data_IF_009116022520
#
_entry.id   IF_009116022520
#
_cell.length_a   1.000
_cell.length_b   1.000
_cell.length_c   1.000
_cell.angle_alpha   90.00
_cell.angle_beta   90.00
_cell.angle_gamma   90.00
#
_symmetry.space_group_name_H-M   'P 1'
#
loop_
_entity.id
_entity.type
_entity.pdbx_description
1 polymer ?
#
# COMPACT_ATOMS: atom_id res chain seq x y z
N UNK A 1 3.29 -2.39 -6.84
CA UNK A 1 4.83 -1.72 -7.09
C UNK A 1 4.92 -0.65 -6.12
N UNK A 2 5.15 -0.51 -5.05
CA UNK A 2 5.03 0.30 -3.54
C UNK A 2 5.33 1.89 -3.92
N UNK A 3 4.40 2.51 -4.49
CA UNK A 3 3.96 3.88 -5.01
C UNK A 3 4.22 5.14 -4.17
N UNK A 4 5.00 5.77 -3.73
CA UNK A 4 4.98 7.32 -2.67
C UNK A 4 3.98 8.15 -3.39
N UNK A 5 3.00 8.70 -2.44
CA UNK A 5 2.77 9.68 -2.97
C UNK A 5 2.63 10.99 -3.04
N UNK A 6 3.24 11.00 -4.00
CA UNK A 6 3.84 12.65 -5.08
C UNK A 6 3.54 12.83 -5.93
N UNK A 7 2.63 14.08 -6.52
CA UNK A 7 1.96 14.42 -7.11
C UNK A 7 2.38 14.54 -8.99
N UNK A 8 3.10 14.13 -9.95
CA UNK A 8 3.56 13.96 -11.27
C UNK A 8 3.44 15.45 -11.89
N UNK A 9 4.55 15.65 -12.17
CA UNK A 9 4.69 16.74 -13.05
C UNK A 9 4.85 16.16 -14.43
N UNK A 10 3.68 16.60 -15.42
CA UNK A 10 3.57 16.34 -16.83
C UNK A 10 4.64 17.03 -17.70
N UNK A 11 4.84 16.37 -18.42
CA UNK A 11 5.99 16.69 -19.40
C UNK A 11 5.40 16.30 -20.80
N UNK A 12 5.05 17.05 -21.78
CA UNK A 12 4.76 15.78 -22.98
C UNK A 12 5.99 16.39 -24.07
N UNK A 13 5.94 14.90 -24.94
CA UNK A 13 7.08 15.23 -25.87
C UNK A 13 6.37 14.23 -26.67
N UNK A 14 6.27 14.84 -28.14
CA UNK A 14 5.63 14.23 -29.60
C UNK A 14 7.16 14.41 -29.87
N UNK A 15 7.72 13.06 -30.57
CA UNK A 15 8.13 13.15 -31.85
C UNK A 15 8.43 11.78 -31.95
N UNK A 16 7.76 11.50 -33.70
CA UNK A 16 8.69 9.96 -34.31
C UNK A 16 9.90 9.91 -34.16
N UNK A 17 10.68 8.31 -34.10
CA UNK A 17 11.15 8.10 -35.19
C UNK A 17 11.58 6.94 -34.71
N UNK A 18 11.13 5.92 -36.55
CA UNK A 18 11.61 4.37 -36.74
C UNK A 18 13.36 4.83 -36.83
N UNK A 19 13.92 3.90 -36.38
CA UNK A 19 15.46 3.07 -36.38
C UNK A 19 15.67 2.02 -35.60
N UNK A 20 15.54 0.97 -36.35
CA UNK A 20 16.29 -0.70 -36.15
C UNK A 20 17.79 -0.34 -36.35
N UNK A 21 18.55 -0.56 -35.63
CA UNK A 21 20.12 -0.82 -36.06
C UNK A 21 20.64 -1.07 -34.00
N UNK A 22 21.79 -2.37 -34.21
CA UNK A 22 22.43 -2.34 -33.41
C UNK A 22 22.21 -3.52 -32.22
N UNK A 23 21.92 -4.45 -31.96
CA UNK A 23 22.31 -5.58 -30.88
C UNK A 23 23.44 -5.64 -29.76
N UNK A 24 24.07 -4.38 -29.44
CA UNK A 24 24.61 -4.20 -28.77
C UNK A 24 24.45 -3.61 -27.31
N UNK A 25 23.94 -4.20 -26.17
CA UNK A 25 23.76 -2.99 -25.21
C UNK A 25 24.93 -1.82 -24.75
N UNK A 26 24.29 -0.50 -24.83
CA UNK A 26 24.85 0.51 -24.99
C UNK A 26 25.74 0.43 -23.56
N UNK A 27 26.84 0.64 -23.77
CA UNK A 27 28.37 0.65 -22.77
C UNK A 27 27.58 1.48 -21.44
N UNK A 28 27.08 2.32 -21.41
CA UNK A 28 26.49 3.34 -20.71
C UNK A 28 25.45 2.84 -19.79
N UNK A 29 24.66 2.29 -20.21
CA UNK A 29 23.41 1.63 -19.81
C UNK A 29 23.81 -0.07 -19.10
N UNK A 30 25.20 -0.36 -19.58
CA UNK A 30 25.71 -1.53 -18.82
C UNK A 30 26.44 -0.94 -17.12
N UNK A 31 26.89 0.23 -17.42
CA UNK A 31 27.81 0.73 -16.76
C UNK A 31 26.87 1.38 -15.39
N UNK A 32 25.42 2.02 -15.85
CA UNK A 32 24.75 2.14 -14.78
C UNK A 32 23.70 1.33 -14.03
N UNK A 33 23.59 -0.32 -14.89
CA UNK A 33 23.14 -1.33 -14.36
C UNK A 33 24.50 -1.90 -13.06
N UNK A 34 25.14 -2.10 -13.76
CA UNK A 34 26.56 -2.18 -12.54
C UNK A 34 26.53 -1.74 -11.19
N UNK A 35 26.78 -0.12 -11.82
CA UNK A 35 26.43 0.83 -10.29
C UNK A 35 25.37 0.38 -9.28
N UNK A 36 24.11 0.49 -9.96
CA UNK A 36 22.79 -0.37 -9.48
C UNK A 36 22.76 -1.39 -8.60
N UNK A 37 23.14 -1.95 -9.16
CA UNK A 37 23.34 -3.66 -8.26
C UNK A 37 24.29 -3.44 -7.53
N UNK A 38 25.86 -2.58 -7.67
CA UNK A 38 26.39 -2.68 -6.24
C UNK A 38 25.70 -1.81 -5.20
N UNK A 39 25.54 -0.51 -5.61
CA UNK A 39 24.23 0.18 -4.90
C UNK A 39 23.41 -1.13 -3.76
N UNK A 40 22.42 -1.82 -4.61
CA UNK A 40 21.66 -3.10 -3.90
C UNK A 40 22.64 -3.61 -3.01
N UNK A 41 23.52 -4.05 -3.13
CA UNK A 41 24.13 -5.07 -2.65
C UNK A 41 24.40 -4.50 -1.27
N UNK A 42 25.09 -2.95 -1.34
CA UNK A 42 25.60 -2.32 -0.25
C UNK A 42 24.68 -2.05 0.76
N UNK A 43 23.41 -1.87 0.15
CA UNK A 43 21.70 -1.47 0.72
C UNK A 43 21.36 -2.65 1.53
N UNK A 44 21.33 -3.73 1.23
CA UNK A 44 21.11 -5.41 1.41
C UNK A 44 22.50 -5.56 2.99
N UNK A 45 23.61 -5.67 2.57
CA UNK A 45 24.58 -5.44 3.81
C UNK A 45 24.84 -5.08 4.83
N UNK A 46 24.38 -3.47 4.40
CA UNK A 46 24.88 -3.02 5.88
C UNK A 46 22.64 -2.67 6.53
N UNK A 47 22.22 -3.38 5.91
CA UNK A 47 20.46 -2.87 5.92
C UNK A 47 20.10 -1.44 6.02
N UNK A 48 20.79 -0.86 4.85
CA UNK A 48 20.21 0.64 5.11
C UNK A 48 19.32 1.15 4.25
N UNK A 49 18.04 0.47 5.19
CA UNK A 49 16.74 0.73 4.47
C UNK A 49 16.08 1.50 5.79
N UNK A 50 15.07 2.70 5.47
CA UNK A 50 14.72 3.10 6.96
C UNK A 50 12.79 3.19 6.76
N UNK A 51 12.36 2.51 7.98
CA UNK A 51 11.18 2.86 8.02
C UNK A 51 10.55 4.28 8.21
N UNK A 52 8.88 4.16 7.32
CA UNK A 52 8.01 5.53 7.84
C UNK A 52 7.17 5.12 7.78
N UNK A 53 6.16 5.14 8.60
CA UNK A 53 4.98 5.19 9.06
C UNK A 53 3.77 6.00 8.83
N UNK A 54 2.56 5.39 8.41
CA UNK A 54 1.54 6.42 7.20
C UNK A 54 0.25 6.20 7.63
N UNK A 55 -0.29 7.15 8.70
CA UNK A 55 -1.62 6.66 9.94
C UNK A 55 -2.63 6.35 8.34
N UNK A 56 -3.40 5.12 9.16
CA UNK A 56 -4.88 4.68 8.56
C UNK A 56 -5.93 5.57 9.39
N UNK A 57 -6.96 6.01 9.14
CA UNK A 57 -7.89 6.53 10.54
C UNK A 57 -9.20 5.67 10.20
N UNK A 58 -9.70 5.21 11.25
CA UNK A 58 -11.37 4.64 10.95
C UNK A 58 -12.25 5.52 11.33
N UNK A 59 -13.25 6.13 10.05
CA UNK A 59 -14.77 6.62 10.19
C UNK A 59 -15.33 6.20 11.79
N UNK A 60 -15.17 4.73 12.09
CA UNK A 60 -16.43 4.08 12.89
C UNK A 60 -16.13 5.10 14.39
N UNK A 61 -14.47 4.68 14.86
CA UNK A 61 -14.44 5.22 16.31
C UNK A 61 -13.45 6.40 16.07
N UNK A 62 -13.72 7.55 15.01
CA UNK A 62 -12.98 8.88 14.57
C UNK A 62 -11.28 8.63 15.41
N UNK A 63 -10.69 7.75 14.99
CA UNK A 63 -9.34 7.54 15.76
C UNK A 63 -8.45 7.06 14.29
N UNK A 64 -7.16 6.99 14.36
CA UNK A 64 -6.23 6.31 13.96
C UNK A 64 -6.62 4.34 13.96
N UNK A 65 -6.72 3.43 13.20
CA UNK A 65 -7.00 2.40 13.37
C UNK A 65 -5.32 1.45 13.27
N UNK A 66 -4.60 2.14 12.38
CA UNK A 66 -3.63 1.51 11.94
C UNK A 66 -2.34 2.35 11.39
N UNK A 67 -0.92 1.90 10.93
CA UNK A 67 -0.34 2.61 10.33
C UNK A 67 0.33 2.00 9.04
N UNK A 68 0.55 1.93 8.07
CA UNK A 68 1.19 1.63 6.72
C UNK A 68 2.88 1.79 6.74
N UNK A 69 3.66 0.41 7.23
CA UNK A 69 4.37 0.69 7.20
C UNK A 69 5.63 0.58 5.78
N UNK A 70 6.07 1.70 5.67
CA UNK A 70 6.67 2.30 4.17
C UNK A 70 8.02 1.80 4.33
N UNK A 71 8.59 1.54 3.06
CA UNK A 71 10.38 1.89 3.37
C UNK A 71 10.76 3.45 2.34
N UNK A 72 12.10 3.51 2.96
CA UNK A 72 12.95 4.95 1.86
C UNK A 72 14.16 4.04 2.33
N UNK A 73 15.11 4.04 0.57
CA UNK A 73 15.99 3.47 0.74
C UNK A 73 17.62 4.78 1.31
N UNK A 74 18.66 4.71 1.27
CA UNK A 74 19.13 6.13 1.87
C UNK A 74 19.15 7.28 1.06
N UNK A 75 19.05 8.33 1.59
CA UNK A 75 18.28 9.61 0.96
C UNK A 75 19.42 9.96 -0.14
N UNK A 76 20.38 9.40 -0.35
CA UNK A 76 21.68 9.88 -1.67
C UNK A 76 21.53 9.06 -2.48
N UNK A 77 20.84 7.60 -2.46
CA UNK A 77 20.80 6.92 -3.28
C UNK A 77 20.37 6.65 -4.28
N UNK A 78 20.40 6.59 -5.35
CA UNK A 78 19.51 6.51 -6.47
C UNK A 78 18.14 5.72 -6.25
N UNK A 79 18.45 4.45 -5.22
CA UNK A 79 17.47 3.65 -4.60
C UNK A 79 16.63 4.20 -3.58
N UNK A 80 17.19 5.53 -3.29
CA UNK A 80 15.87 6.06 -2.56
C UNK A 80 14.38 6.10 -2.00
N UNK A 81 13.69 6.06 -3.34
CA UNK A 81 12.40 5.60 -3.70
C UNK A 81 12.16 4.06 -3.55
N UNK A 82 11.11 3.75 -3.09
CA UNK A 82 10.63 2.15 -2.92
C UNK A 82 10.31 1.30 -4.57
N UNK A 83 10.24 2.29 -5.54
CA UNK A 83 10.13 1.95 -6.56
C UNK A 83 11.42 1.67 -7.22
N UNK A 84 12.38 2.47 -7.21
CA UNK A 84 13.46 2.23 -7.65
C UNK A 84 14.29 0.89 -7.18
N UNK A 85 13.75 1.09 -5.70
CA UNK A 85 14.65 -0.34 -4.85
C UNK A 85 14.23 -1.43 -4.70
N UNK A 86 13.07 -1.61 -5.18
CA UNK A 86 12.52 -3.15 -5.43
C UNK A 86 12.48 -3.44 -6.37
N UNK A 87 12.27 -2.35 -7.96
CA UNK A 87 12.36 -2.76 -9.29
C UNK A 87 14.33 -3.10 -9.47
N UNK A 88 15.30 -2.52 -8.63
CA UNK A 88 16.33 -2.86 -8.86
C UNK A 88 16.64 -4.46 -8.10
N UNK A 89 16.24 -4.80 -6.77
CA UNK A 89 16.37 -5.79 -6.23
C UNK A 89 15.83 -6.90 -7.55
N UNK A 90 14.37 -6.73 -8.09
CA UNK A 90 13.79 -7.83 -9.22
C UNK A 90 14.41 -8.29 -9.72
N UNK A 91 14.94 -7.27 -10.98
CA UNK A 91 15.55 -7.05 -11.91
C UNK A 91 17.40 -8.25 -11.44
N UNK A 92 17.88 -8.01 -9.98
CA UNK A 92 18.82 -8.68 -9.58
C UNK A 92 18.60 -9.97 -8.95
N UNK A 93 17.35 -10.64 -9.12
CA UNK A 93 17.01 -11.65 -7.94
C UNK A 93 17.10 -12.03 -6.59
N UNK A 94 17.00 -10.46 -6.36
CA UNK A 94 17.36 -10.01 -4.43
C UNK A 94 15.66 -9.57 -3.94
N UNK A 95 14.56 -10.19 -4.57
CA UNK A 95 13.40 -9.54 -4.24
C UNK A 95 12.66 -9.32 -2.76
N UNK A 96 13.05 -11.35 -3.27
CA UNK A 96 12.60 -11.83 -1.81
C UNK A 96 13.32 -11.11 0.20
N UNK A 97 14.73 -11.31 -0.34
CA UNK A 97 15.56 -10.91 0.64
C UNK A 97 15.34 -9.61 1.07
N UNK A 98 15.20 -8.53 0.25
CA UNK A 98 14.93 -7.24 0.31
C UNK A 98 13.45 -6.81 0.92
N UNK A 99 12.43 -7.48 0.59
CA UNK A 99 11.42 -7.21 0.75
C UNK A 99 11.50 -7.86 2.46
N UNK A 100 11.84 -9.74 2.69
CA UNK A 100 12.18 -9.85 4.17
C UNK A 100 13.01 -8.93 5.24
N UNK A 101 13.99 -8.17 4.69
CA UNK A 101 15.03 -6.89 5.35
C UNK A 101 13.52 -5.97 5.65
N UNK A 102 13.40 -5.49 4.73
CA UNK A 102 12.17 -4.26 5.04
C UNK A 102 11.29 -4.84 6.07
N UNK A 103 10.36 -5.64 5.91
CA UNK A 103 9.71 -6.40 6.87
C UNK A 103 10.11 -6.58 8.50
N UNK A 104 11.16 -7.05 8.17
CA UNK A 104 12.02 -6.77 10.02
C UNK A 104 12.34 -6.01 10.29
N UNK A 105 12.54 -4.97 9.25
CA UNK A 105 13.31 -3.09 9.78
C UNK A 105 11.43 -2.39 10.49
N UNK A 106 10.62 -2.78 9.36
CA UNK A 106 9.16 -2.32 10.21
C UNK A 106 8.44 -2.57 11.22
N UNK A 107 8.65 -3.82 11.32
CA UNK A 107 8.25 -4.89 12.86
C UNK A 107 8.79 -4.36 13.45
N UNK A 108 10.39 -4.52 13.80
CA UNK A 108 11.31 -3.82 14.66
C UNK A 108 10.67 -2.36 15.45
N UNK A 109 11.17 -1.33 14.24
CA UNK A 109 10.61 -0.62 14.65
C UNK A 109 9.60 0.64 15.31
N UNK A 110 8.11 -0.34 14.39
CA UNK A 110 6.80 -0.49 14.98
C UNK A 110 6.48 -0.75 16.27
N UNK A 111 7.12 -1.79 16.88
CA UNK A 111 7.61 -2.51 17.72
C UNK A 111 8.06 -1.32 19.16
N UNK A 112 9.23 -0.54 18.61
CA UNK A 112 9.56 0.57 19.34
C UNK A 112 8.92 1.15 19.46
N UNK A 113 8.02 1.99 18.55
CA UNK A 113 7.30 2.80 19.11
C UNK A 113 6.21 2.85 19.95
N UNK A 114 5.78 1.54 20.27
CA UNK A 114 4.77 1.14 21.44
C UNK A 114 3.26 1.52 20.90
N UNK A 115 2.97 1.54 19.53
CA UNK A 115 1.95 1.94 18.99
C UNK A 115 0.80 0.61 19.45
N UNK A 116 0.00 1.08 19.78
CA UNK A 116 -1.01 -0.21 20.59
C UNK A 116 -2.05 0.12 19.19
N UNK A 117 -1.78 0.13 18.07
CA UNK A 117 -2.34 -0.12 16.81
C UNK A 117 -2.16 -0.78 15.55
N UNK A 118 -2.91 -1.04 15.09
CA UNK A 118 -2.11 -2.29 13.84
C UNK A 118 -1.37 -1.89 12.44
N UNK A 119 -0.48 -2.75 12.27
CA UNK A 119 0.84 -2.26 11.63
C UNK A 119 0.30 -3.28 9.65
N UNK A 120 -0.11 -2.62 8.75
CA UNK A 120 0.17 -3.08 7.49
C UNK A 120 1.31 -2.96 6.89
N UNK A 121 1.63 -4.34 6.15
CA UNK A 121 3.10 -4.31 6.24
C UNK A 121 3.10 -5.19 4.73
N UNK A 122 3.49 -4.66 3.73
CA UNK A 122 3.52 -4.61 2.32
C UNK A 122 4.45 -5.75 2.48
N UNK A 123 4.01 -7.09 1.49
CA UNK A 123 4.45 -8.20 1.27
C UNK A 123 4.38 -8.26 -0.32
N UNK A 124 5.57 -8.87 -1.16
CA UNK A 124 5.45 -9.30 -2.58
C UNK A 124 4.31 -10.35 -2.52
N UNK A 125 3.89 -10.67 -3.61
CA UNK A 125 2.95 -11.98 -3.92
C UNK A 125 4.38 -13.70 -3.69
N UNK A 126 5.28 -12.88 -4.47
CA UNK A 126 6.44 -14.06 -4.73
C UNK A 126 7.38 -14.24 -3.36
N UNK A 127 7.40 -13.18 -2.87
CA UNK A 127 7.70 -13.59 -1.08
C UNK A 127 6.75 -14.42 -0.20
N UNK A 128 5.64 -14.04 -0.39
CA UNK A 128 4.73 -14.68 0.62
C UNK A 128 4.64 -16.31 -0.18
N UNK A 129 4.74 -16.89 -1.34
CA UNK A 129 4.87 -18.09 -1.62
C UNK A 129 6.28 -18.72 -1.37
N UNK A 130 7.59 -17.67 -1.42
CA UNK A 130 8.80 -18.31 -1.06
C UNK A 130 9.05 -18.56 0.63
N UNK A 131 8.50 -17.83 1.24
CA UNK A 131 8.20 -17.89 2.43
C UNK A 131 7.20 -18.61 3.39
N UNK A 132 6.35 -19.01 2.68
CA UNK A 132 5.17 -19.94 3.20
C UNK A 132 5.47 -20.93 4.22
N UNK A 133 6.38 -21.94 4.17
CA UNK A 133 6.60 -22.67 5.05
C UNK A 133 7.50 -21.87 6.26
N UNK A 134 8.23 -21.11 6.61
CA UNK A 134 8.42 -20.19 7.00
C UNK A 134 7.20 -19.17 8.29
N UNK A 135 6.25 -19.15 7.81
CA UNK A 135 5.40 -18.08 8.58
C UNK A 135 5.32 -18.81 10.11
N UNK A 136 5.51 -19.78 10.69
CA UNK A 136 5.73 -19.78 12.27
C UNK A 136 6.73 -19.56 12.76
N UNK A 137 8.02 -19.34 11.85
CA UNK A 137 9.74 -18.63 12.16
C UNK A 137 8.74 -16.81 12.32
N UNK A 138 8.24 -16.41 11.52
CA UNK A 138 7.95 -15.33 11.16
C UNK A 138 7.33 -14.94 11.93
N UNK A 139 6.04 -15.23 12.57
CA UNK A 139 5.54 -15.41 13.74
C UNK A 139 6.25 -15.33 15.25
N UNK A 140 6.96 -15.72 15.50
CA UNK A 140 8.21 -15.90 16.67
C UNK A 140 8.60 -14.54 16.96
N UNK A 141 9.37 -14.85 15.45
CA UNK A 141 9.98 -13.15 15.38
C UNK A 141 9.22 -11.98 15.48
N UNK A 142 7.66 -11.70 15.43
CA UNK A 142 6.97 -10.20 15.10
C UNK A 142 6.55 -10.52 17.05
N UNK A 143 5.95 -11.82 17.84
CA UNK A 143 5.91 -11.88 19.08
C UNK A 143 7.22 -11.61 19.73
N UNK A 144 8.78 -12.18 19.58
CA UNK A 144 9.58 -11.68 20.13
C UNK A 144 10.16 -10.40 19.90
N UNK A 145 9.43 -9.66 19.32
CA UNK A 145 9.49 -7.78 19.10
C UNK A 145 8.17 -7.48 20.08
N UNK A 146 7.71 -8.14 20.59
CA UNK A 146 6.60 -7.96 21.63
C UNK A 146 5.31 -7.57 20.99
N UNK A 147 5.20 -7.69 19.53
CA UNK A 147 3.91 -7.36 18.90
C UNK A 147 2.84 -8.70 19.22
N UNK A 148 1.73 -8.53 19.03
CA UNK A 148 0.61 -9.43 18.70
C UNK A 148 0.67 -9.32 17.22
N UNK A 149 0.49 -11.30 16.76
CA UNK A 149 0.15 -11.42 15.09
C UNK A 149 -0.89 -11.14 15.28
N UNK A 150 -1.79 -10.56 15.72
CA UNK A 150 -3.58 -10.01 15.42
C UNK A 150 -3.02 -8.79 15.06
N UNK A 151 -2.14 -7.72 15.58
CA UNK A 151 -1.80 -6.70 15.32
C UNK A 151 -1.63 -6.49 14.14
N UNK A 152 -1.08 -7.41 12.72
CA UNK A 152 -0.10 -7.62 11.51
C UNK A 152 -1.18 -7.63 10.51
N UNK A 153 -1.19 -7.18 9.65
CA UNK A 153 -1.98 -6.92 8.48
C UNK A 153 -1.09 -7.03 7.12
N UNK A 154 -1.20 -8.17 6.37
CA UNK A 154 -0.54 -8.37 4.98
C UNK A 154 -1.02 -7.88 4.33
N UNK A 155 -0.49 -6.86 3.40
CA UNK A 155 -0.27 -6.44 2.47
C UNK A 155 0.04 -7.05 1.27
N UNK A 156 -1.38 -7.17 0.36
CA UNK A 156 -0.17 -7.76 -1.17
C UNK A 156 -1.27 -7.51 -2.17
N UNK A 157 -0.05 -6.28 -2.91
CA UNK A 157 -0.51 -5.93 -4.27
C UNK A 157 -1.19 -7.09 -5.46
N UNK A 158 -2.27 -6.55 -6.50
CA UNK A 158 -2.63 -7.43 -7.67
C UNK A 158 -0.90 -7.82 -8.92
N UNK A 159 -0.84 -6.43 -8.75
CA UNK A 159 -0.23 -6.47 -9.73
C UNK A 159 1.03 -7.43 -10.53
N UNK A 160 1.67 -8.18 -9.47
CA UNK A 160 2.65 -9.13 -9.54
C UNK A 160 1.70 -10.59 -10.53
N UNK A 161 1.96 -11.05 -11.04
CA UNK A 161 1.95 -11.90 -12.09
C UNK A 161 2.11 -12.96 -10.83
N UNK A 162 1.17 -13.84 -10.84
CA UNK A 162 0.76 -14.95 -9.80
C UNK A 162 0.38 -16.20 -11.04
N UNK A 163 1.78 -16.70 -11.31
CA UNK A 163 1.56 -17.89 -11.97
C UNK A 163 0.66 -19.11 -11.71
N UNK A 164 0.56 -18.69 -10.64
CA UNK A 164 -0.68 -19.87 -9.90
C UNK A 164 -1.22 -19.65 -8.88
N UNK A 165 -2.34 -18.85 -8.61
CA UNK A 165 -3.77 -18.13 -7.78
C UNK A 165 -3.93 -19.30 -7.12
N UNK A 166 -4.28 -20.45 -7.42
CA UNK A 166 -4.55 -21.69 -6.36
C UNK A 166 -3.35 -21.61 -5.11
N UNK A 167 -1.98 -21.82 -5.66
CA UNK A 167 -0.96 -22.15 -4.71
C UNK A 167 -0.48 -20.44 -4.06
N UNK A 168 -0.98 -19.15 -4.86
CA UNK A 168 -0.55 -17.95 -3.69
C UNK A 168 -1.64 -18.10 -2.32
N UNK A 169 -3.07 -18.81 -2.89
CA UNK A 169 -4.43 -18.65 -1.81
C UNK A 169 -4.22 -19.47 -0.72
N UNK A 170 -3.31 -20.74 -1.36
CA UNK A 170 -2.92 -21.87 0.15
C UNK A 170 -1.97 -21.27 0.82
N UNK A 171 -0.99 -20.50 0.25
CA UNK A 171 0.33 -19.51 0.62
C UNK A 171 -0.42 -18.47 1.48
N UNK A 172 -1.59 -17.60 1.44
CA UNK A 172 -1.87 -16.77 2.30
C UNK A 172 -2.84 -17.64 3.55
N UNK A 173 -3.44 -18.48 3.31
CA UNK A 173 -4.48 -19.39 4.10
C UNK A 173 -3.49 -19.86 5.28
N UNK A 174 -1.83 -19.87 5.48
CA UNK A 174 -0.99 -20.05 5.69
C UNK A 174 -0.72 -19.07 7.11
N UNK A 175 -0.58 -18.29 6.32
CA UNK A 175 -0.42 -16.87 7.07
C UNK A 175 -1.37 -16.43 8.43
N UNK A 176 -2.62 -16.53 7.64
CA UNK A 176 -4.08 -16.39 8.13
C UNK A 176 -4.11 -17.44 9.01
N UNK A 177 -4.20 -18.47 9.08
CA UNK A 177 -3.67 -19.56 9.98
C UNK A 177 -2.83 -19.77 11.38
N UNK A 178 -1.60 -18.53 10.81
CA UNK A 178 -0.25 -18.49 11.71
C UNK A 178 -1.00 -16.58 12.61
N UNK A 179 -2.36 -16.40 12.30
CA UNK A 179 -2.90 -15.34 12.98
C UNK A 179 -3.22 -14.01 12.33
N UNK A 180 -2.26 -13.80 11.54
CA UNK A 180 -2.03 -12.46 10.54
C UNK A 180 -3.42 -11.99 9.60
N UNK A 181 -3.85 -10.80 9.60
CA UNK A 181 -5.00 -10.39 8.92
C UNK A 181 -4.21 -10.03 7.11
N UNK A 182 -5.36 -10.24 6.29
CA UNK A 182 -4.64 -10.32 4.93
C UNK A 182 -5.68 -8.93 4.25
N UNK A 183 -4.88 -7.72 3.44
CA UNK A 183 -5.33 -6.45 2.65
C UNK A 183 -5.26 -6.62 1.24
N UNK A 184 -6.17 -6.80 0.34
CA UNK A 184 -6.04 -6.66 -0.94
C UNK A 184 -5.52 -5.39 -1.45
N UNK A 185 -4.26 -4.89 -1.71
CA UNK A 185 -3.83 -3.39 -2.01
C UNK A 185 -3.94 -2.87 -3.55
N UNK A 186 -4.23 -1.99 -4.05
CA UNK A 186 -4.43 -1.34 -5.32
C UNK A 186 -5.29 -2.05 -6.32
N UNK A 187 -6.27 -1.97 -5.17
CA UNK A 187 -8.22 -2.14 -5.94
C UNK A 187 -8.70 -1.51 -7.04
N UNK A 188 -8.59 -1.59 -7.98
CA UNK A 188 -9.16 -0.62 -9.45
C UNK A 188 -8.05 -0.31 -10.64
N UNK A 189 -6.89 -1.03 -10.20
CA UNK A 189 -5.80 -0.24 -11.35
C UNK A 189 -5.86 -1.50 -12.58
N UNK A 190 -6.85 -2.69 -12.30
CA UNK A 190 -6.24 -4.27 -13.22
C UNK A 190 -7.60 -4.85 -13.23
N UNK A 191 -7.93 -5.26 -14.64
CA UNK A 191 -9.35 -6.19 -14.52
C UNK A 191 -9.75 -7.59 -13.68
N UNK A 192 -8.76 -7.35 -12.93
CA UNK A 192 -8.82 -9.02 -11.89
C UNK A 192 -9.08 -8.82 -10.51
N UNK A 193 -9.43 -7.55 -10.05
CA UNK A 193 -9.31 -6.80 -8.71
C UNK A 193 -10.20 -7.81 -8.00
N UNK A 194 -11.48 -8.00 -8.29
CA UNK A 194 -12.69 -8.17 -7.49
C UNK A 194 -12.64 -9.24 -7.86
N UNK A 195 -12.11 -10.04 -8.99
CA UNK A 195 -11.63 -11.70 -8.95
C UNK A 195 -11.16 -12.33 -7.17
N UNK A 196 -10.07 -11.71 -8.06
CA UNK A 196 -8.78 -11.90 -6.58
C UNK A 196 -9.60 -11.17 -5.07
N UNK A 197 -10.61 -10.36 -5.27
CA UNK A 197 -11.01 -10.14 -3.83
C UNK A 197 -12.03 -11.36 -3.28
N UNK A 198 -12.85 -11.94 -4.62
CA UNK A 198 -13.67 -12.68 -3.63
C UNK A 198 -13.07 -14.05 -3.70
N UNK A 199 -11.90 -14.48 -3.97
CA UNK A 199 -11.32 -15.47 -4.07
C UNK A 199 -10.50 -15.56 -2.97
N UNK A 200 -9.71 -14.66 -2.33
CA UNK A 200 -9.25 -14.70 -1.11
C UNK A 200 -9.62 -14.01 0.17
N UNK A 201 -11.18 -13.15 -0.13
CA UNK A 201 -11.91 -12.95 0.72
C UNK A 201 -10.80 -11.77 2.27
N UNK A 202 -10.03 -11.05 1.72
CA UNK A 202 -9.47 -10.22 2.51
C UNK A 202 -10.10 -9.58 3.72
N UNK A 203 -9.55 -9.18 5.17
CA UNK A 203 -10.44 -8.59 5.86
C UNK A 203 -10.21 -7.14 5.29
N UNK A 204 -9.33 -6.50 4.36
CA UNK A 204 -9.02 -5.33 3.89
C UNK A 204 -8.93 -5.46 2.65
N UNK A 205 -9.46 -4.02 1.96
CA UNK A 205 -9.17 -3.52 0.93
C UNK A 205 -9.04 -2.41 0.59
N UNK A 206 -7.87 -1.73 -0.13
CA UNK A 206 -7.16 -0.50 -0.47
C UNK A 206 -7.88 -0.57 -1.82
N UNK A 207 -8.58 0.98 -1.85
CA UNK A 207 -9.22 1.47 -3.17
C UNK A 207 -8.16 2.55 -3.46
N UNK A 208 -7.64 2.46 -4.81
CA UNK A 208 -6.67 3.54 -5.07
C UNK A 208 -7.22 4.39 -5.31
N UNK A 209 -6.27 5.64 -5.27
CA UNK A 209 -6.33 6.90 -5.15
C UNK A 209 -7.20 7.73 -6.65
N UNK A 210 -7.24 6.29 -7.50
CA UNK A 210 -7.84 7.21 -8.89
C UNK A 210 -9.28 7.22 -8.57
N UNK A 211 -9.85 6.23 -7.82
CA UNK A 211 -11.47 6.09 -7.63
C UNK A 211 -11.55 6.68 -6.47
N UNK A 212 -10.73 7.59 -5.69
CA UNK A 212 -10.84 8.02 -4.56
C UNK A 212 -10.78 10.14 -4.53
N UNK A 213 -9.66 10.68 -5.55
CA UNK A 213 -9.19 11.59 -5.80
C UNK A 213 -10.14 12.33 -6.47
N UNK A 214 -10.84 13.28 -5.92
CA UNK A 214 -12.20 13.97 -6.63
C UNK A 214 -13.30 13.70 -6.42
N UNK A 215 -13.47 12.46 -5.68
CA UNK A 215 -15.11 11.99 -5.55
C UNK A 215 -15.97 12.75 -5.18
N UNK A 216 -15.96 14.08 -4.52
CA UNK A 216 -16.97 15.30 -4.46
C UNK A 216 -17.32 15.95 -5.75
N UNK A 217 -16.84 15.68 -6.61
CA UNK A 217 -17.04 16.48 -8.00
C UNK A 217 -17.23 15.32 -8.94
N UNK A 218 -17.28 14.25 -8.90
CA UNK A 218 -17.45 13.11 -10.16
C UNK A 218 -18.48 11.62 -9.13
N UNK A 219 -19.57 12.14 -10.12
CA UNK A 219 -20.59 10.90 -9.73
C UNK A 219 -20.31 9.47 -10.19
N UNK A 220 -19.43 9.19 -10.89
CA UNK A 220 -19.51 7.83 -11.27
C UNK A 220 -18.54 7.49 -10.34
N UNK A 221 -17.38 8.15 -9.87
CA UNK A 221 -16.14 7.62 -9.05
C UNK A 221 -17.35 7.45 -7.69
N UNK A 222 -18.55 8.30 -7.33
CA UNK A 222 -19.40 7.89 -6.05
C UNK A 222 -19.68 7.11 -6.14
N UNK A 223 -20.94 6.61 -7.50
CA UNK A 223 -21.81 5.62 -7.40
C UNK A 223 -20.81 4.31 -7.37
N UNK A 224 -19.57 4.24 -7.93
CA UNK A 224 -18.38 3.31 -7.92
C UNK A 224 -18.28 2.97 -6.36
N UNK A 225 -17.84 3.76 -5.32
CA UNK A 225 -17.15 3.70 -4.48
C UNK A 225 -18.11 3.45 -3.36
N UNK A 226 -19.58 3.85 -4.02
CA UNK A 226 -21.14 3.48 -3.20
C UNK A 226 -21.25 1.94 -3.39
N UNK A 227 -20.93 1.14 -4.79
CA UNK A 227 -21.20 0.09 -5.11
C UNK A 227 -20.29 -0.84 -4.28
N UNK A 228 -18.50 -0.58 -4.27
CA UNK A 228 -17.93 -1.21 -3.83
C UNK A 228 -18.05 -1.24 -1.88
N UNK A 229 -18.36 -0.49 -1.18
CA UNK A 229 -18.70 -0.18 0.13
C UNK A 229 -20.00 -1.72 0.23
N UNK A 230 -20.87 -1.38 -0.92
CA UNK A 230 -21.99 -2.44 -0.57
C UNK A 230 -21.13 -4.24 -0.37
N UNK A 231 -20.47 -4.38 -1.69
CA UNK A 231 -19.86 -5.90 -2.06
C UNK A 231 -19.18 -5.52 -1.04
N UNK A 232 -18.19 -4.93 -0.35
CA UNK A 232 -17.64 -5.01 0.96
C UNK A 232 -18.25 -5.67 2.52
N UNK A 233 -19.77 -4.75 2.61
CA UNK A 233 -20.36 -5.79 3.89
C UNK A 233 -20.88 -6.93 3.44
N UNK A 234 -21.00 -7.36 2.23
CA UNK A 234 -21.66 -8.58 1.91
C UNK A 234 -20.42 -9.53 1.95
N UNK A 235 -19.14 -9.36 1.62
CA UNK A 235 -18.32 -10.57 1.85
C UNK A 235 -17.59 -10.43 3.10
N UNK A 236 -17.46 -8.88 4.55
CA UNK A 236 -17.08 -9.14 5.59
C UNK A 236 -16.08 -8.61 5.51
N UNK A 237 -15.33 -7.25 4.93
CA UNK A 237 -14.04 -6.72 4.04
C UNK A 237 -14.62 -5.61 4.35
N UNK A 238 -13.28 -5.06 5.34
CA UNK A 238 -13.42 -3.29 5.01
C UNK A 238 -12.76 -2.56 4.20
N UNK A 239 -13.25 -1.63 4.01
CA UNK A 239 -12.74 -0.71 2.90
C UNK A 239 -11.23 0.36 3.66
N UNK A 240 -9.90 0.30 2.79
CA UNK A 240 -9.62 1.55 3.00
C UNK A 240 -9.45 2.46 1.75
N UNK A 241 -9.90 3.41 2.20
CA UNK A 241 -9.88 4.89 0.55
C UNK A 241 -8.38 4.80 0.30
N UNK A 242 -7.95 5.28 -0.25
CA UNK A 242 -6.13 5.91 -0.44
C UNK A 242 -6.42 7.36 -0.95
N UNK A 243 -5.13 8.01 -0.55
CA UNK A 243 -4.88 9.16 -1.20
C UNK A 243 -5.45 10.26 -0.89
N UNK A 244 -6.38 10.41 -0.08
CA UNK A 244 -7.54 11.69 0.35
C UNK A 244 -6.81 12.81 0.61
N UNK A 245 -7.06 13.52 -0.13
CA UNK A 245 -6.22 15.39 0.02
C UNK A 245 -7.22 15.93 0.67
N UNK A 246 -8.18 16.43 0.18
CA UNK A 246 -9.45 17.30 0.44
C UNK A 246 -10.27 17.22 1.43
N UNK A 247 -10.98 18.08 2.10
CA UNK A 247 -11.98 17.32 2.85
C UNK A 247 -13.12 17.36 2.53
N UNK A 248 -13.18 17.70 1.16
CA UNK A 248 -14.45 18.08 0.14
C UNK A 248 -14.66 16.18 0.48
N UNK A 249 -13.84 15.49 -0.69
CA UNK A 249 -13.44 14.11 -0.60
C UNK A 249 -13.49 13.02 1.02
N UNK A 250 -12.96 13.80 2.18
CA UNK A 250 -12.51 13.05 3.44
C UNK A 250 -14.50 12.47 3.48
N UNK A 251 -15.55 14.02 3.46
CA UNK A 251 -16.61 13.88 3.79
C UNK A 251 -17.53 12.96 2.80
N UNK A 252 -17.21 13.14 1.81
CA UNK A 252 -17.95 11.68 0.89
C UNK A 252 -17.73 10.63 1.26
N UNK A 253 -16.38 10.17 1.68
CA UNK A 253 -16.51 9.11 2.08
C UNK A 253 -16.85 8.63 3.14
N UNK A 254 -17.03 9.63 4.18
CA UNK A 254 -18.01 9.52 5.63
C UNK A 254 -19.04 9.16 5.39
N UNK A 255 -19.56 10.16 4.56
CA UNK A 255 -21.17 9.73 4.28
C UNK A 255 -21.50 8.67 3.43
N UNK A 256 -20.62 8.41 2.73
CA UNK A 256 -21.01 6.79 2.27
C UNK A 256 -20.66 5.99 2.71
N UNK A 257 -19.93 6.18 4.40
CA UNK A 257 -19.81 4.60 5.33
C UNK A 257 -18.64 3.91 4.58
N UNK A 258 -17.44 4.46 4.12
CA UNK A 258 -16.45 3.83 3.76
C UNK A 258 -15.29 3.56 5.00
N UNK A 259 -15.38 2.88 5.28
CA UNK A 259 -14.81 2.45 7.03
C UNK A 259 -13.27 2.96 7.62
N UNK A 260 -12.16 3.20 6.30
CA UNK A 260 -11.04 3.37 6.72
C UNK A 260 -10.53 4.96 5.88
N UNK A 261 -9.83 5.59 6.12
CA UNK A 261 -9.35 6.25 5.05
C UNK A 261 -7.37 6.55 5.59
N UNK A 262 -6.95 6.60 4.56
CA UNK A 262 -5.42 6.78 4.56
C UNK A 262 -4.87 8.26 3.30
N UNK A 263 -4.43 9.57 3.60
CA UNK A 263 -3.81 10.32 3.03
C UNK A 263 -3.01 11.57 3.59
N UNK A 264 -2.75 12.55 2.45
CA UNK A 264 -2.23 13.74 3.22
C UNK A 264 -2.99 14.38 3.97
N UNK A 265 -4.10 14.89 3.78
CA UNK A 265 -5.07 15.29 4.68
C UNK A 265 -5.52 14.70 5.81
N UNK A 266 -4.96 13.47 5.90
CA UNK A 266 -5.09 12.96 7.47
C UNK A 266 -4.01 12.63 8.16
N UNK A 267 -2.50 12.37 7.48
CA UNK A 267 -1.52 12.30 7.59
C UNK A 267 -0.56 11.43 6.43
N UNK A 268 0.89 12.91 6.81
CA UNK A 268 1.84 11.90 5.99
C UNK A 268 3.24 10.52 6.61
N UNK A 269 3.58 9.83 5.66
CA UNK A 269 4.59 8.94 6.29
C UNK A 269 5.45 9.63 7.09
N UNK A 270 5.90 9.10 8.27
CA UNK A 270 6.57 9.87 9.55
C UNK A 270 7.49 8.63 10.23
N UNK A 271 8.64 8.82 10.77
CA UNK A 271 9.43 7.89 11.23
C UNK A 271 8.80 7.73 12.82
N UNK A 272 8.30 8.86 13.47
CA UNK A 272 7.89 8.93 14.75
C UNK A 272 6.03 9.29 13.99
N UNK A 273 5.39 8.72 13.84
CA UNK A 273 4.10 8.93 13.89
C UNK A 273 2.93 9.57 14.69
N UNK A 274 2.22 10.41 14.78
CA UNK A 274 1.11 10.34 15.95
C UNK A 274 0.06 9.97 16.10
N UNK A 275 -0.45 9.80 16.74
CA UNK A 275 -1.92 8.46 17.30
C UNK A 275 -2.71 10.20 17.66
N UNK A 276 -3.05 11.25 17.32
CA UNK A 276 -3.91 12.13 17.35
C UNK A 276 -3.74 12.18 16.10
N UNK A 277 -5.44 12.47 15.52
CA UNK A 277 -5.63 13.31 14.41
C UNK A 277 -5.58 14.61 14.43
N UNK A 278 -5.31 14.89 13.31
CA UNK A 278 -4.98 16.58 13.10
C UNK A 278 -6.81 17.48 13.58
N UNK A 279 -6.65 18.42 13.86
CA UNK A 279 -7.48 19.02 14.47
C UNK A 279 -8.45 19.50 13.27
N UNK A 280 -8.62 19.37 12.10
CA UNK A 280 -9.59 19.66 10.91
C UNK A 280 -10.42 18.65 10.66
N UNK A 281 -9.33 17.23 11.21
CA UNK A 281 -10.11 15.89 11.08
C UNK A 281 -10.75 15.75 11.81
N UNK A 282 -10.41 16.11 13.22
CA UNK A 282 -11.77 15.98 14.47
C UNK A 282 -12.81 17.15 14.25
N UNK A 283 -13.19 18.49 14.01
CA UNK A 283 -13.86 18.84 13.46
C UNK A 283 -14.80 18.59 12.40
N UNK A 284 -14.24 17.54 11.01
CA UNK A 284 -15.19 17.41 10.24
C UNK A 284 -15.71 15.78 10.79
N UNK A 285 -14.89 15.24 11.50
CA UNK A 285 -16.10 13.75 12.21
C UNK A 285 -17.00 14.38 13.27
N UNK A 286 -17.09 15.59 13.79
CA UNK A 286 -18.08 16.36 14.79
C UNK A 286 -19.23 17.28 13.69
N UNK A 287 -18.71 17.00 12.66
CA UNK A 287 -20.16 17.95 11.83
C UNK A 287 -20.87 16.91 11.74
N UNK A 288 -22.42 17.06 11.71
CA UNK A 288 -23.17 16.52 11.48
C UNK A 288 -24.01 16.67 10.03
N UNK A 289 -23.66 17.72 9.55
CA UNK A 289 -24.19 18.12 8.41
C UNK A 289 -23.20 17.48 7.22
N UNK A 290 -24.21 16.57 6.09
CA UNK A 290 -23.54 16.51 5.00
C UNK A 290 -23.33 17.04 4.06
N UNK A 291 -22.48 17.29 3.84
CA UNK A 291 -21.83 18.07 2.37
C UNK A 291 -22.06 17.38 1.49
N UNK A 292 -23.88 17.59 0.95
CA UNK A 292 -23.52 17.65 -0.10
C UNK A 292 -24.78 18.54 -0.98
N UNK A 293 -23.51 18.84 -1.96
CA UNK A 293 -24.42 20.08 -2.72
C UNK A 293 -24.65 19.18 -4.11
N UNK A 294 -25.62 19.51 -4.52
CA UNK A 294 -26.62 18.46 -5.69
C UNK A 294 -25.28 18.03 -6.94
N UNK A 295 -24.79 16.69 -6.61
CA UNK A 295 -24.09 15.99 -7.93
C UNK A 295 -25.52 15.25 -8.49
N UNK A 296 -26.16 16.27 -9.39
CA UNK A 296 -27.19 16.11 -10.38
C UNK A 296 -26.57 15.58 -11.42
N UNK A 297 -27.41 14.02 -12.38
CA UNK A 297 -26.42 13.08 -13.17
C UNK A 297 -26.33 14.05 -14.61
N UNK A 298 -25.77 14.57 -15.27
CA UNK A 298 -25.42 14.58 -16.53
C UNK A 298 -26.49 14.50 -17.29
N UNK A 299 -27.09 15.76 -17.75
CA UNK A 299 -28.49 15.41 -18.33
C UNK A 299 -28.13 14.66 -19.83
N UNK A 300 -28.69 13.57 -20.27
CA UNK A 300 -28.58 12.88 -21.25
C UNK A 300 -28.61 13.45 -22.33
#
# INVERSE_FOLDING_TARGET
MIRTTEPADSLALTGSDADAASGLPDRHRVNARFRELEELIRILESRAVTPVFQPIFAFGTGEILAYEGLIRGPETSPLHTPTRLFEAANRAGFLTELNMLCARKVVRQFARLGLNRQLFLNITPQTVLEVKDDVQRIARFIRDCGLDIAQVTIEVTENQFIADRSIFRQALMLFRGAGFRVALDDLGEGFSSLRLWSELQPDFVKIDMHFVQGVSEDSVKYHFLRSLQHIAEGCGSSLVAEGVETAADFCILRDLGINNAQGFFIGRAARAPSELIPAQVSELMRSSAPLFARVAPPSR
#
